data_IF_108677877736
#
_entry.id   IF_108677877736
#
_cell.length_a   1.000
_cell.length_b   1.000
_cell.length_c   1.000
_cell.angle_alpha   90.00
_cell.angle_beta   90.00
_cell.angle_gamma   90.00
#
_symmetry.space_group_name_H-M   'P 1'
#
loop_
_entity.id
_entity.type
_entity.pdbx_description
1 polymer ?
#
# COMPACT_ATOMS: atom_id res chain seq x y z
N UNK A 1 39.25 -53.26 -76.91
CA UNK A 1 39.70 -53.24 -75.54
C UNK A 1 40.16 -54.85 -75.09
N UNK A 2 41.17 -54.40 -74.83
CA UNK A 2 41.88 -55.44 -74.64
C UNK A 2 41.52 -56.39 -73.29
N UNK A 3 41.24 -57.90 -73.24
CA UNK A 3 40.96 -58.12 -71.98
C UNK A 3 41.89 -58.67 -70.94
N UNK A 4 41.77 -57.76 -69.65
CA UNK A 4 42.88 -57.65 -68.24
C UNK A 4 43.13 -58.95 -67.99
N UNK A 5 43.97 -59.37 -67.98
CA UNK A 5 44.87 -60.48 -67.55
C UNK A 5 44.03 -60.63 -65.55
N UNK A 6 44.24 -61.95 -65.33
CA UNK A 6 43.72 -62.73 -64.10
C UNK A 6 44.16 -62.01 -62.91
N UNK A 7 45.66 -61.36 -63.34
CA UNK A 7 46.89 -60.70 -62.30
C UNK A 7 46.05 -59.69 -62.07
N UNK A 8 45.82 -58.86 -63.11
CA UNK A 8 45.66 -57.19 -63.01
C UNK A 8 44.09 -57.15 -62.38
N UNK A 9 43.10 -58.30 -62.53
CA UNK A 9 41.72 -58.17 -62.03
C UNK A 9 41.91 -58.72 -60.52
N UNK A 10 42.88 -59.01 -60.07
CA UNK A 10 43.29 -59.67 -58.68
C UNK A 10 43.74 -58.79 -57.52
N UNK A 11 44.84 -58.00 -58.29
CA UNK A 11 44.97 -56.80 -57.70
C UNK A 11 44.30 -55.27 -57.16
N UNK A 12 43.16 -55.50 -58.43
CA UNK A 12 41.78 -54.20 -58.72
C UNK A 12 41.08 -54.98 -57.65
N UNK A 13 40.93 -56.16 -57.44
CA UNK A 13 40.12 -56.19 -56.44
C UNK A 13 40.37 -56.60 -54.98
N UNK A 14 41.55 -56.73 -54.73
CA UNK A 14 42.85 -56.07 -53.51
C UNK A 14 42.68 -54.69 -53.25
N UNK A 15 42.72 -53.79 -54.20
CA UNK A 15 42.48 -52.52 -54.21
C UNK A 15 41.59 -51.89 -53.58
N UNK A 16 40.12 -52.23 -54.48
CA UNK A 16 38.93 -51.91 -54.44
C UNK A 16 38.29 -52.56 -52.45
N UNK A 17 39.23 -53.77 -51.91
CA UNK A 17 38.40 -53.83 -50.91
C UNK A 17 39.35 -53.16 -49.62
N UNK A 18 40.39 -52.53 -50.15
CA UNK A 18 41.53 -51.83 -49.29
C UNK A 18 40.48 -50.29 -48.60
N UNK A 19 40.54 -49.49 -50.46
CA UNK A 19 39.58 -48.39 -50.47
C UNK A 19 38.27 -48.63 -49.88
N UNK A 20 37.37 -50.12 -49.80
CA UNK A 20 36.32 -50.25 -49.07
C UNK A 20 36.41 -50.27 -47.59
N UNK A 21 37.52 -50.33 -47.11
CA UNK A 21 37.96 -50.59 -45.45
C UNK A 21 38.39 -48.94 -45.01
N UNK A 22 38.83 -48.43 -46.01
CA UNK A 22 39.29 -46.77 -45.42
C UNK A 22 38.06 -46.13 -45.41
N UNK A 23 37.20 -46.09 -46.53
CA UNK A 23 35.79 -45.34 -46.04
C UNK A 23 34.85 -46.00 -44.59
N UNK A 24 34.82 -46.86 -44.59
CA UNK A 24 34.61 -47.21 -43.24
C UNK A 24 35.03 -46.85 -42.29
N UNK A 25 35.96 -46.71 -42.16
CA UNK A 25 36.86 -46.10 -40.93
C UNK A 25 36.87 -44.50 -40.81
N UNK A 26 36.88 -43.84 -41.91
CA UNK A 26 36.48 -42.35 -42.25
C UNK A 26 34.70 -42.07 -41.67
N UNK A 27 34.21 -43.05 -42.09
CA UNK A 27 32.94 -43.26 -41.66
C UNK A 27 32.36 -43.29 -40.24
N UNK A 28 33.45 -44.26 -39.37
CA UNK A 28 33.41 -44.67 -38.19
C UNK A 28 34.04 -43.07 -37.13
N UNK A 29 35.23 -42.96 -37.58
CA UNK A 29 35.33 -41.54 -37.04
C UNK A 29 34.65 -40.18 -36.87
N UNK A 30 33.55 -40.01 -38.32
CA UNK A 30 33.29 -38.80 -38.45
C UNK A 30 31.70 -39.10 -37.39
N UNK A 31 31.20 -40.58 -37.55
CA UNK A 31 30.33 -40.60 -36.67
C UNK A 31 30.42 -40.92 -34.87
N UNK A 32 31.76 -41.00 -34.79
CA UNK A 32 32.34 -40.47 -33.26
C UNK A 32 32.32 -39.13 -33.37
N UNK A 33 32.94 -38.39 -34.21
CA UNK A 33 33.06 -37.02 -33.82
C UNK A 33 31.45 -36.19 -33.60
N UNK A 34 30.57 -36.51 -34.82
CA UNK A 34 29.35 -36.35 -34.38
C UNK A 34 28.65 -36.69 -32.95
N UNK A 35 28.81 -37.58 -31.87
CA UNK A 35 28.74 -37.93 -30.84
C UNK A 35 29.44 -37.32 -29.90
N UNK A 36 30.87 -37.25 -29.81
CA UNK A 36 31.59 -36.39 -28.87
C UNK A 36 30.80 -34.61 -29.25
N UNK A 37 30.45 -34.05 -30.58
CA UNK A 37 29.67 -32.70 -30.10
C UNK A 37 28.47 -32.74 -29.84
N UNK A 38 27.78 -34.24 -30.21
CA UNK A 38 26.27 -33.96 -29.42
C UNK A 38 26.07 -34.41 -27.92
N UNK A 39 27.12 -35.23 -27.45
CA UNK A 39 26.99 -35.12 -26.25
C UNK A 39 28.09 -33.62 -25.54
N UNK A 40 29.02 -32.89 -25.93
CA UNK A 40 29.34 -31.53 -26.03
C UNK A 40 28.14 -30.48 -25.74
N UNK A 41 27.39 -30.61 -26.86
CA UNK A 41 26.27 -29.35 -26.96
C UNK A 41 25.04 -29.97 -25.62
N UNK A 42 25.01 -30.60 -25.56
CA UNK A 42 24.12 -31.55 -24.18
C UNK A 42 24.58 -30.96 -22.59
N UNK A 43 25.67 -31.27 -22.60
CA UNK A 43 26.37 -30.89 -21.50
C UNK A 43 26.22 -29.14 -21.33
N UNK A 44 26.41 -28.80 -22.49
CA UNK A 44 26.66 -26.90 -22.06
C UNK A 44 25.32 -26.70 -22.04
N UNK A 45 23.95 -27.41 -22.40
CA UNK A 45 22.52 -27.04 -22.68
C UNK A 45 22.26 -27.31 -21.10
N UNK A 46 22.49 -28.57 -20.16
CA UNK A 46 22.62 -28.48 -18.86
C UNK A 46 23.19 -27.87 -17.90
N UNK A 47 24.17 -27.31 -18.49
CA UNK A 47 24.91 -26.45 -17.51
C UNK A 47 24.35 -24.62 -17.47
N UNK A 48 23.61 -24.39 -18.65
CA UNK A 48 22.98 -23.54 -18.81
C UNK A 48 21.86 -23.59 -17.96
N UNK A 49 20.95 -24.86 -18.30
CA UNK A 49 19.96 -24.85 -17.45
C UNK A 49 20.35 -24.80 -15.60
N UNK A 50 21.21 -25.28 -15.26
CA UNK A 50 21.83 -25.65 -13.48
C UNK A 50 21.97 -23.53 -13.56
N UNK A 51 22.58 -22.62 -14.44
CA UNK A 51 23.16 -21.79 -13.91
C UNK A 51 22.00 -20.56 -14.28
N UNK A 52 20.93 -21.00 -14.97
CA UNK A 52 19.27 -20.68 -14.59
C UNK A 52 18.53 -20.49 -14.04
N UNK A 53 18.65 -21.89 -13.16
CA UNK A 53 17.96 -22.02 -12.29
C UNK A 53 18.69 -21.50 -10.63
N UNK A 54 19.56 -21.19 -11.30
CA UNK A 54 20.92 -20.78 -9.68
C UNK A 54 20.81 -19.31 -9.59
N UNK A 55 20.41 -19.13 -11.10
CA UNK A 55 19.58 -17.10 -10.47
C UNK A 55 18.41 -17.20 -10.38
N UNK A 56 17.73 -17.81 -10.90
CA UNK A 56 16.20 -17.87 -10.02
C UNK A 56 15.92 -18.60 -8.84
N UNK A 57 16.88 -19.33 -8.18
CA UNK A 57 16.85 -19.30 -6.43
C UNK A 57 17.17 -18.32 -5.75
N UNK A 58 18.42 -17.51 -6.31
CA UNK A 58 18.82 -16.60 -5.67
C UNK A 58 17.80 -14.68 -5.68
N UNK A 59 17.47 -14.60 -6.89
CA UNK A 59 16.22 -13.35 -7.34
C UNK A 59 15.27 -13.50 -6.38
N UNK A 60 14.97 -14.97 -6.46
CA UNK A 60 13.44 -15.51 -5.16
C UNK A 60 14.15 -15.24 -4.02
N UNK A 61 15.01 -15.01 -3.85
CA UNK A 61 15.67 -14.89 -1.94
C UNK A 61 15.89 -13.41 -1.93
N UNK A 62 16.58 -12.71 -2.56
CA UNK A 62 16.21 -11.57 -3.06
C UNK A 62 15.13 -10.78 -2.61
N UNK A 63 14.64 -10.99 -3.51
CA UNK A 63 12.71 -10.91 -3.60
C UNK A 63 12.08 -11.21 -2.08
N UNK A 64 12.23 -12.25 -1.65
CA UNK A 64 12.04 -12.58 -0.18
C UNK A 64 12.34 -11.64 0.67
N UNK A 65 13.78 -11.17 0.98
CA UNK A 65 14.60 -10.41 1.65
C UNK A 65 13.83 -9.19 1.63
N UNK A 66 13.96 -8.57 0.42
CA UNK A 66 13.20 -7.39 0.57
C UNK A 66 12.17 -6.60 0.94
N UNK A 67 11.16 -7.29 0.58
CA UNK A 67 9.87 -7.81 1.45
C UNK A 67 9.65 -7.99 2.44
N UNK A 68 10.43 -8.70 2.97
CA UNK A 68 10.53 -8.95 4.65
C UNK A 68 11.39 -7.57 5.28
N UNK A 69 12.46 -7.07 4.69
CA UNK A 69 12.47 -5.37 5.34
C UNK A 69 11.46 -4.62 5.06
N UNK A 70 10.93 -4.02 3.75
CA UNK A 70 9.94 -3.46 3.69
C UNK A 70 8.75 -3.48 4.54
N UNK A 71 8.18 -4.69 5.26
CA UNK A 71 7.37 -5.39 6.23
C UNK A 71 7.84 -4.63 7.51
N UNK A 72 9.29 -4.58 7.84
CA UNK A 72 9.90 -4.22 8.90
C UNK A 72 9.73 -2.70 9.10
N UNK A 73 10.45 -2.24 8.16
CA UNK A 73 10.03 -0.62 7.57
C UNK A 73 9.14 -0.15 8.39
N UNK A 74 7.42 -0.74 7.76
CA UNK A 74 6.58 -0.39 8.21
C UNK A 74 5.53 -0.70 9.05
N UNK A 75 6.23 -1.62 10.35
CA UNK A 75 5.86 -1.86 11.15
C UNK A 75 6.84 -0.84 12.44
N UNK A 76 7.78 -0.30 11.75
CA UNK A 76 8.83 0.31 13.14
C UNK A 76 7.96 2.04 12.63
N UNK A 77 7.21 1.97 11.34
CA UNK A 77 6.69 3.17 11.33
C UNK A 77 5.72 3.28 11.79
N UNK A 78 4.90 2.35 11.81
CA UNK A 78 3.26 2.26 12.55
C UNK A 78 3.78 2.11 14.70
N UNK A 79 5.34 1.78 14.72
CA UNK A 79 4.97 1.79 16.13
C UNK A 79 5.65 3.36 16.53
N UNK A 80 6.58 4.05 15.49
CA UNK A 80 7.04 5.28 15.29
C UNK A 80 5.57 6.34 15.60
N UNK A 81 4.77 5.98 14.51
CA UNK A 81 3.65 6.95 14.58
C UNK A 81 2.63 6.73 15.93
N UNK A 82 2.39 5.70 16.68
CA UNK A 82 1.94 5.50 17.69
C UNK A 82 2.67 6.03 18.97
N UNK A 83 4.02 5.95 18.89
CA UNK A 83 4.51 6.74 20.34
C UNK A 83 4.36 8.42 19.83
N UNK A 84 4.54 8.95 18.81
CA UNK A 84 4.37 9.99 18.47
C UNK A 84 2.87 10.56 18.92
N UNK A 85 1.92 9.84 19.09
CA UNK A 85 0.62 10.06 19.43
C UNK A 85 0.43 10.33 20.49
N UNK A 86 0.95 9.09 21.35
CA UNK A 86 0.97 9.30 23.05
C UNK A 86 1.70 10.24 23.48
N UNK A 87 2.76 10.89 22.64
CA UNK A 87 3.28 12.40 22.97
C UNK A 87 2.30 13.06 22.60
N UNK A 88 2.20 13.39 21.84
CA UNK A 88 0.67 14.41 21.59
C UNK A 88 -0.17 14.16 22.73
N UNK A 89 -0.97 13.22 23.14
CA UNK A 89 -1.63 12.98 24.53
C UNK A 89 -1.33 13.52 25.50
N UNK A 90 0.17 13.36 25.63
CA UNK A 90 0.80 13.38 27.19
C UNK A 90 0.72 15.12 27.17
N UNK A 91 1.50 15.63 26.03
CA UNK A 91 1.45 17.28 25.76
C UNK A 91 0.19 17.96 26.44
N UNK A 92 -1.10 16.98 25.68
CA UNK A 92 -2.33 17.49 25.85
C UNK A 92 -2.96 18.10 27.13
N UNK A 93 -2.65 16.67 28.04
CA UNK A 93 -2.96 16.69 29.36
C UNK A 93 -2.40 17.54 30.15
N UNK A 94 -1.17 17.74 29.41
CA UNK A 94 -0.40 18.73 30.89
C UNK A 94 -0.86 20.12 30.41
N UNK A 95 -0.92 20.51 29.10
CA UNK A 95 -1.78 21.93 29.05
C UNK A 95 -2.95 21.84 29.72
N UNK A 96 -3.91 21.25 29.68
CA UNK A 96 -5.36 20.88 30.55
C UNK A 96 -4.84 21.31 32.32
N UNK A 97 -3.94 19.96 32.61
CA UNK A 97 -3.33 20.32 33.99
C UNK A 97 -3.18 21.84 33.73
N UNK A 98 -2.09 22.29 33.24
CA UNK A 98 -1.60 24.43 33.92
C UNK A 98 -2.85 25.02 33.50
N UNK A 99 -3.91 24.54 32.82
CA UNK A 99 -5.39 25.23 33.03
C UNK A 99 -6.09 25.27 33.97
N UNK A 100 -6.27 24.21 34.30
CA UNK A 100 -6.52 23.25 35.69
C UNK A 100 -5.86 24.20 37.35
N UNK A 101 -4.74 24.48 37.08
CA UNK A 101 -3.88 25.11 37.81
C UNK A 101 -4.10 26.48 38.06
N UNK A 102 -4.17 27.20 36.74
CA UNK A 102 -4.05 28.23 36.76
C UNK A 102 -6.19 29.05 37.43
N UNK A 103 -7.10 27.73 36.97
CA UNK A 103 -8.30 28.32 37.68
C UNK A 103 -8.03 28.30 39.08
N UNK A 104 -7.68 27.00 39.75
CA UNK A 104 -7.36 27.19 41.06
C UNK A 104 -6.35 28.04 41.95
N UNK A 105 -5.49 28.58 40.82
CA UNK A 105 -5.04 29.97 41.02
C UNK A 105 -5.60 31.13 41.60
N UNK A 106 -6.12 31.23 40.35
CA UNK A 106 -7.57 32.67 40.32
C UNK A 106 -8.55 32.60 41.65
N UNK A 107 -8.96 30.91 41.66
CA UNK A 107 -9.94 30.82 42.82
C UNK A 107 -9.48 31.13 44.16
N UNK A 108 -8.61 30.57 44.85
CA UNK A 108 -7.24 30.73 45.52
C UNK A 108 -7.00 32.24 46.03
N UNK A 109 -6.98 33.33 45.12
CA UNK A 109 -6.12 34.69 44.92
C UNK A 109 -8.21 35.08 45.81
N UNK A 110 -9.14 34.70 44.72
CA UNK A 110 -10.65 35.44 45.38
C UNK A 110 -10.84 34.75 46.48
N UNK A 111 -10.62 33.89 47.21
CA UNK A 111 -10.95 33.58 48.14
C UNK A 111 -10.17 34.26 49.37
N UNK A 112 -9.02 34.19 49.21
CA UNK A 112 -7.91 35.39 50.03
C UNK A 112 -8.83 36.47 49.66
N UNK A 113 -8.71 37.50 48.82
CA UNK A 113 -9.39 38.65 48.55
C UNK A 113 -10.56 39.24 49.29
N UNK A 114 -11.60 37.58 49.35
CA UNK A 114 -12.94 37.85 50.38
C UNK A 114 -13.07 37.15 52.08
N UNK A 115 -11.92 36.53 52.37
CA UNK A 115 -10.82 36.81 53.67
C UNK A 115 -10.51 37.70 53.92
N UNK A 116 -10.00 38.77 53.27
CA UNK A 116 -9.57 40.11 53.37
C UNK A 116 -10.72 41.06 54.14
N UNK A 117 -11.96 41.00 53.28
CA UNK A 117 -12.81 41.70 53.32
C UNK A 117 -13.94 41.35 54.50
N UNK A 118 -13.90 40.14 54.70
CA UNK A 118 -14.53 39.94 55.87
C UNK A 118 -13.75 40.08 57.06
N UNK A 119 -12.36 40.05 57.21
CA UNK A 119 -12.11 40.15 58.55
C UNK A 119 -11.34 42.19 58.57
N UNK A 120 -11.62 43.02 57.65
CA UNK A 120 -12.30 44.18 57.67
C UNK A 120 -13.53 44.53 58.13
N UNK A 121 -14.33 43.54 57.38
CA UNK A 121 -15.75 44.13 58.24
C UNK A 121 -15.95 43.56 59.74
N UNK A 122 -15.32 42.50 60.31
CA UNK A 122 -15.34 42.08 61.63
C UNK A 122 -14.57 43.06 62.21
N UNK A 123 -13.35 43.90 62.05
CA UNK A 123 -12.82 45.10 62.53
C UNK A 123 -13.63 46.26 62.54
N UNK A 124 -14.31 46.38 61.89
CA UNK A 124 -15.42 47.57 61.48
C UNK A 124 -16.52 47.82 62.99
N UNK A 125 -16.82 45.87 62.76
CA UNK A 125 -18.04 45.65 63.50
C UNK A 125 -17.62 45.77 65.11
N UNK A 126 -16.44 45.74 65.43
CA UNK A 126 -15.67 45.63 66.92
C UNK A 126 -15.48 46.92 66.90
N UNK A 127 -15.09 48.07 66.65
CA UNK A 127 -14.99 49.15 65.80
C UNK A 127 -16.48 50.19 66.64
N UNK A 128 -17.15 49.69 65.58
CA UNK A 128 -18.84 49.84 65.83
C UNK A 128 -19.13 49.47 67.43
N UNK A 129 -19.12 48.44 67.78
CA UNK A 129 -19.69 48.04 69.07
C UNK A 129 -18.71 48.62 70.67
N UNK A 130 -17.63 49.37 70.14
CA UNK A 130 -16.82 49.89 71.08
C UNK A 130 -17.44 52.06 71.34
N UNK A 131 -18.20 51.91 70.05
CA UNK A 131 -18.69 53.45 69.49
C UNK A 131 -19.96 53.38 70.51
N UNK A 132 -20.99 52.58 70.96
CA UNK A 132 -22.22 52.29 71.31
C UNK A 132 -21.63 53.14 72.74
N UNK A 133 -22.73 54.00 72.96
CA UNK A 133 -22.76 54.27 74.55
C UNK A 133 -24.01 53.63 75.26
N UNK A 134 -23.39 53.54 76.60
CA UNK A 134 -24.18 52.67 77.70
C UNK A 134 -25.80 52.84 77.07
N UNK A 135 -26.35 51.54 77.46
CA UNK A 135 -27.94 51.49 77.00
C UNK A 135 -28.62 51.53 78.99
N UNK A 136 -29.25 53.11 78.62
CA UNK A 136 -29.63 53.30 79.77
C UNK A 136 -30.78 52.83 79.72
N UNK A 137 -31.37 52.44 80.69
CA UNK A 137 -32.97 51.68 81.47
C UNK A 137 -34.08 52.80 80.86
N UNK A 138 -34.72 52.16 80.38
CA UNK A 138 -36.32 52.33 80.23
C UNK A 138 -37.34 51.40 79.68
N UNK A 139 -38.05 51.30 81.25
CA UNK A 139 -38.86 49.84 80.56
C UNK A 139 -40.54 50.44 80.07
N UNK A 140 -41.03 50.24 78.77
CA UNK A 140 -42.28 50.51 78.59
C UNK A 140 -43.30 48.87 77.61
N UNK A 141 -44.11 48.67 78.51
CA UNK A 141 -44.84 47.98 78.49
C UNK A 141 -45.81 46.13 77.37
N UNK A 142 -45.92 45.75 77.32
CA UNK A 142 -46.47 44.88 77.04
C UNK A 142 -47.97 45.19 76.49
N UNK A 143 -48.02 44.66 75.08
CA UNK A 143 -49.46 44.44 74.67
C UNK A 143 -49.64 42.93 73.35
N UNK A 144 -50.97 42.21 74.09
CA UNK A 144 -51.35 41.14 73.62
C UNK A 144 -51.47 40.31 71.59
N UNK A 145 -51.19 39.34 71.85
CA UNK A 145 -51.89 38.52 71.14
C UNK A 145 -52.77 38.24 69.78
N UNK A 146 -52.44 37.85 68.48
CA UNK A 146 -53.55 36.53 67.77
C UNK A 146 -54.83 36.94 67.10
N UNK A 147 -55.29 36.44 66.33
CA UNK A 147 -54.50 35.85 65.00
C UNK A 147 -55.60 35.57 64.05
N UNK A 148 -55.37 35.33 62.12
CA UNK A 148 -56.11 35.57 61.25
C UNK A 148 -55.32 34.55 60.34
N UNK A 149 -55.99 33.64 59.55
CA UNK A 149 -55.63 32.76 58.41
C UNK A 149 -55.35 33.68 56.88
N UNK A 150 -55.52 32.72 56.29
CA UNK A 150 -55.17 32.87 54.53
C UNK A 150 -56.19 33.84 53.89
N UNK A 151 -56.29 34.43 53.13
CA UNK A 151 -56.72 33.67 51.71
C UNK A 151 -55.85 34.36 50.64
N UNK A 152 -55.32 34.36 49.38
CA UNK A 152 -54.58 34.66 48.48
C UNK A 152 -55.47 34.87 47.13
N UNK A 153 -54.83 36.31 46.02
CA UNK A 153 -55.70 36.52 45.01
C UNK A 153 -54.60 37.31 43.92
N UNK A 154 -54.65 36.54 43.12
CA UNK A 154 -53.79 36.81 41.46
C UNK A 154 -53.55 38.28 41.18
N UNK A 155 -52.38 38.64 40.28
CA UNK A 155 -52.21 39.75 39.60
C UNK A 155 -52.77 39.98 38.68
N UNK A 156 -53.51 40.78 38.22
CA UNK A 156 -54.48 41.16 36.71
C UNK A 156 -53.72 40.92 35.72
N UNK A 157 -53.96 40.39 34.42
CA UNK A 157 -53.06 41.05 33.13
C UNK A 157 -53.91 42.33 32.25
N UNK A 158 -53.43 42.62 31.68
CA UNK A 158 -53.88 43.31 30.67
C UNK A 158 -52.79 44.41 30.12
N UNK A 159 -52.14 44.55 28.65
CA UNK A 159 -52.80 43.71 27.25
C UNK A 159 -51.92 43.58 26.13
N UNK A 160 -52.07 42.77 25.44
CA UNK A 160 -51.05 42.77 23.93
C UNK A 160 -50.72 43.57 22.78
N UNK A 161 -49.91 43.83 22.44
CA UNK A 161 -50.11 43.66 20.91
C UNK A 161 -48.64 43.40 20.54
N UNK A 162 -48.48 42.12 20.31
CA UNK A 162 -48.72 41.53 18.95
C UNK A 162 -48.15 41.46 17.38
N UNK A 163 -46.85 41.14 17.28
CA UNK A 163 -46.26 40.84 15.99
C UNK A 163 -45.28 39.14 16.44
N UNK A 164 -45.60 38.06 16.47
CA UNK A 164 -45.92 36.89 15.60
C UNK A 164 -44.81 36.65 14.40
N UNK A 165 -44.63 35.46 14.65
CA UNK A 165 -44.58 34.34 15.30
C UNK A 165 -43.60 33.45 15.17
N UNK A 166 -43.35 32.35 15.57
CA UNK A 166 -42.97 31.01 15.46
C UNK A 166 -41.49 30.74 14.73
N UNK A 167 -40.72 29.30 15.10
CA UNK A 167 -40.76 28.21 16.19
C UNK A 167 -39.29 28.11 16.18
N UNK A 168 -39.23 27.68 18.02
CA UNK A 168 -40.30 26.73 18.60
C UNK A 168 -40.00 27.13 19.84
N UNK A 169 -39.13 26.18 20.56
CA UNK A 169 -38.90 25.58 22.07
C UNK A 169 -37.44 25.40 22.49
N UNK A 170 -36.63 25.77 23.56
CA UNK A 170 -35.41 25.09 24.06
C UNK A 170 -35.96 23.40 24.64
N UNK A 171 -36.18 22.39 24.61
CA UNK A 171 -36.33 21.20 24.69
C UNK A 171 -35.13 20.85 25.85
N UNK A 172 -36.12 20.64 27.00
CA UNK A 172 -35.61 20.47 28.68
C UNK A 172 -35.10 18.59 28.65
N UNK A 173 -33.79 18.70 28.02
CA UNK A 173 -33.22 17.47 27.91
C UNK A 173 -32.33 17.13 29.24
N UNK A 174 -33.54 16.08 29.89
CA UNK A 174 -32.74 15.02 31.20
C UNK A 174 -31.71 14.97 30.98
N UNK A 175 -30.59 14.44 32.11
CA UNK A 175 -29.56 14.35 31.95
C UNK A 175 -29.36 12.86 31.03
N UNK A 176 -28.38 12.70 30.36
CA UNK A 176 -27.92 11.65 29.46
C UNK A 176 -27.98 10.39 30.02
N UNK A 177 -28.94 9.38 29.53
CA UNK A 177 -29.57 8.51 30.37
C UNK A 177 -27.43 7.30 30.13
N UNK A 178 -27.49 6.58 30.97
CA UNK A 178 -26.38 5.76 30.80
C UNK A 178 -25.98 5.24 29.79
N UNK A 179 -25.12 5.67 28.64
CA UNK A 179 -24.51 5.06 27.31
C UNK A 179 -24.14 3.69 27.67
N UNK A 180 -25.06 2.43 27.63
CA UNK A 180 -25.11 0.90 27.60
C UNK A 180 -23.88 1.26 26.56
N UNK A 181 -22.79 0.32 26.90
CA UNK A 181 -22.02 -0.23 26.01
C UNK A 181 -22.61 -0.24 24.58
N UNK A 182 -21.15 -0.05 23.24
CA UNK A 182 -22.16 -0.04 22.16
C UNK A 182 -22.09 -1.98 22.14
N UNK A 183 -23.19 -2.34 22.28
CA UNK A 183 -23.40 -3.63 21.78
C UNK A 183 -22.75 -3.92 20.36
N UNK A 184 -21.72 -4.88 20.96
CA UNK A 184 -20.93 -5.56 19.75
C UNK A 184 -21.63 -5.96 18.76
N UNK A 185 -21.74 -5.31 17.88
CA UNK A 185 -21.97 -5.64 16.28
C UNK A 185 -21.36 -6.90 16.54
N UNK A 186 -21.19 -7.89 16.40
CA UNK A 186 -21.59 -9.49 15.93
C UNK A 186 -21.52 -9.06 14.55
N UNK A 187 -20.72 -8.60 13.61
CA UNK A 187 -20.61 -8.93 12.48
C UNK A 187 -20.65 -10.37 12.29
N UNK A 188 -21.79 -10.99 11.50
CA UNK A 188 -22.08 -12.13 11.01
C UNK A 188 -21.23 -12.51 9.82
N UNK A 189 -20.00 -12.19 10.24
CA UNK A 189 -18.88 -13.08 9.43
C UNK A 189 -18.85 -14.21 9.49
N UNK A 190 -19.15 -14.74 8.60
CA UNK A 190 -19.27 -16.79 7.92
C UNK A 190 -18.05 -17.19 9.50
N UNK A 191 -18.46 -18.17 10.14
CA UNK A 191 -17.26 -18.63 11.05
C UNK A 191 -16.19 -18.61 10.08
N UNK A 192 -14.34 -18.10 10.79
CA UNK A 192 -13.62 -18.55 10.30
C UNK A 192 -13.06 -19.68 10.57
N UNK A 193 -13.66 -20.94 9.74
CA UNK A 193 -13.24 -22.06 9.83
C UNK A 193 -11.69 -22.09 9.72
N UNK A 194 -10.77 -22.53 11.65
CA UNK A 194 -9.75 -22.88 11.31
C UNK A 194 -9.34 -24.05 10.59
N UNK A 195 -9.10 -23.62 9.23
CA UNK A 195 -8.89 -24.86 8.24
C UNK A 195 -7.21 -25.23 8.54
N UNK A 196 -7.95 -26.15 8.95
CA UNK A 196 -7.02 -27.58 9.05
C UNK A 196 -6.16 -27.42 7.36
N UNK A 197 -5.19 -27.14 7.16
CA UNK A 197 -4.65 -27.40 5.78
C UNK A 197 -5.58 -28.81 5.30
N UNK A 198 -6.29 -28.36 4.14
CA UNK A 198 -6.85 -28.94 2.90
C UNK A 198 -6.14 -28.52 1.53
N UNK A 199 -4.79 -29.08 1.85
CA UNK A 199 -3.66 -29.27 0.84
C UNK A 199 -4.21 -30.65 0.50
N UNK A 200 -5.20 -30.47 -0.60
CA UNK A 200 -5.60 -31.31 -1.68
C UNK A 200 -7.26 -30.97 -1.82
N UNK A 201 -7.60 -30.53 -3.49
CA UNK A 201 -8.74 -30.56 -3.86
C UNK A 201 -9.16 -29.31 -5.17
N UNK A 202 -8.37 -28.19 -4.73
CA UNK A 202 -8.67 -26.87 -5.83
C UNK A 202 -7.79 -27.06 -6.90
N UNK A 203 -6.75 -27.63 -7.28
CA UNK A 203 -5.87 -27.94 -7.79
C UNK A 203 -6.14 -29.44 -8.95
N UNK A 204 -6.87 -29.92 -8.79
CA UNK A 204 -7.28 -30.95 -9.61
C UNK A 204 -8.37 -30.56 -10.93
N UNK A 205 -9.58 -29.93 -10.59
CA UNK A 205 -10.70 -29.62 -11.22
C UNK A 205 -10.06 -28.80 -12.94
N UNK A 206 -9.01 -28.10 -13.19
CA UNK A 206 -8.60 -27.03 -13.58
C UNK A 206 -7.84 -27.97 -14.31
N UNK A 207 -7.11 -29.34 -14.09
CA UNK A 207 -6.30 -29.80 -15.12
C UNK A 207 -7.16 -30.50 -15.99
N UNK A 208 -8.63 -31.14 -15.73
CA UNK A 208 -9.32 -31.52 -16.34
C UNK A 208 -10.21 -30.79 -17.31
N UNK A 209 -10.61 -29.61 -16.93
CA UNK A 209 -11.16 -28.37 -17.47
C UNK A 209 -9.93 -28.27 -18.56
N UNK A 210 -8.94 -27.97 -18.41
CA UNK A 210 -7.39 -27.81 -19.69
C UNK A 210 -7.38 -29.05 -20.50
N UNK A 211 -7.15 -30.00 -20.08
CA UNK A 211 -7.58 -31.27 -20.98
C UNK A 211 -8.88 -31.15 -21.81
N UNK A 212 -10.25 -31.34 -21.40
CA UNK A 212 -11.33 -31.22 -22.08
C UNK A 212 -11.02 -30.36 -23.35
N UNK A 213 -10.69 -28.96 -22.74
CA UNK A 213 -10.71 -27.49 -23.70
C UNK A 213 -9.90 -27.84 -24.85
N UNK A 214 -8.68 -28.75 -24.64
CA UNK A 214 -7.61 -28.94 -25.32
C UNK A 214 -7.85 -30.18 -26.49
N UNK A 215 -8.98 -31.15 -26.28
CA UNK A 215 -9.08 -32.52 -26.85
C UNK A 215 -10.20 -32.00 -28.32
N UNK A 216 -11.31 -31.18 -28.01
CA UNK A 216 -12.35 -30.81 -28.83
C UNK A 216 -11.98 -29.65 -29.64
N UNK A 217 -10.83 -28.96 -29.54
CA UNK A 217 -10.51 -28.34 -30.51
C UNK A 217 -10.04 -28.62 -31.86
N UNK A 218 -9.98 -30.09 -32.13
CA UNK A 218 -9.07 -30.12 -33.56
C UNK A 218 -9.85 -30.29 -34.67
N UNK A 219 -11.40 -29.83 -34.89
CA UNK A 219 -12.14 -30.37 -35.49
C UNK A 219 -13.38 -29.12 -36.16
N UNK A 220 -13.11 -28.18 -37.35
CA UNK A 220 -13.69 -27.09 -37.75
C UNK A 220 -14.13 -25.63 -36.74
N UNK A 221 -13.62 -24.39 -37.11
CA UNK A 221 -14.02 -24.24 -38.87
C UNK A 221 -12.59 -22.77 -38.93
N UNK A 222 -12.63 -22.74 -40.44
CA UNK A 222 -11.86 -20.78 -40.40
C UNK A 222 -12.50 -19.74 -39.83
N UNK A 223 -12.46 -19.16 -40.27
CA UNK A 223 -12.81 -17.11 -39.67
C UNK A 223 -12.54 -17.01 -38.06
N UNK A 224 -11.21 -16.94 -38.28
CA UNK A 224 -10.61 -15.53 -37.21
C UNK A 224 -9.56 -15.05 -38.27
N UNK A 225 -10.00 -13.66 -38.28
CA UNK A 225 -9.16 -13.07 -39.53
C UNK A 225 -8.06 -12.45 -38.57
N UNK A 226 -6.72 -12.34 -38.65
CA UNK A 226 -5.66 -11.67 -38.09
C UNK A 226 -5.54 -10.70 -39.39
N UNK A 227 -5.68 -9.51 -39.13
CA UNK A 227 -5.62 -8.21 -39.85
C UNK A 227 -4.23 -7.96 -40.43
N UNK A 228 -2.93 -8.58 -39.52
CA UNK A 228 -1.55 -8.77 -40.55
C UNK A 228 -1.22 -9.80 -41.29
N UNK A 229 -2.72 -11.35 -41.76
CA UNK A 229 -2.36 -11.96 -42.81
C UNK A 229 -2.54 -11.65 -44.44
N UNK A 230 -3.37 -10.69 -44.21
CA UNK A 230 -3.62 -10.20 -45.56
C UNK A 230 -2.35 -8.70 -46.26
N UNK A 231 -1.12 -8.76 -45.60
CA UNK A 231 -0.16 -8.34 -45.80
C UNK A 231 0.76 -8.65 -46.80
N UNK A 232 -0.02 -9.93 -47.56
CA UNK A 232 1.17 -10.55 -49.01
C UNK A 232 1.44 -9.81 -49.66
N UNK A 233 2.42 -8.82 -49.36
CA UNK A 233 2.86 -7.45 -50.18
C UNK A 233 3.61 -8.27 -51.37
N UNK A 234 2.62 -7.99 -52.64
CA UNK A 234 3.10 -8.76 -53.88
C UNK A 234 4.64 -7.83 -53.89
N UNK A 235 5.76 -9.15 -53.94
CA UNK A 235 7.28 -8.35 -54.23
C UNK A 235 7.66 -8.41 -55.56
N UNK A 236 6.96 -6.89 -56.12
CA UNK A 236 7.75 -6.46 -57.16
C UNK A 236 9.33 -6.39 -56.59
N UNK A 237 10.32 -7.30 -58.24
CA UNK A 237 11.65 -7.10 -57.83
C UNK A 237 12.61 -5.51 -58.65
N UNK A 238 12.15 -4.45 -57.68
CA UNK A 238 12.24 -3.29 -58.22
C UNK A 238 14.01 -3.03 -57.95
N UNK A 239 14.21 -2.93 -58.97
CA UNK A 239 16.17 -3.12 -59.38
C UNK A 239 16.65 -1.87 -58.38
N UNK A 240 18.00 -1.94 -57.80
CA UNK A 240 18.94 -1.17 -57.28
C UNK A 240 19.03 -0.38 -56.69
N UNK A 241 19.11 -0.32 -55.12
CA UNK A 241 20.26 0.74 -54.60
C UNK A 241 20.23 0.08 -53.26
N UNK A 242 21.67 -0.91 -53.01
CA UNK A 242 22.37 -1.12 -51.54
C UNK A 242 21.74 -1.32 -50.09
N UNK A 243 20.78 -1.99 -50.35
CA UNK A 243 20.12 -2.41 -48.94
C UNK A 243 21.04 -3.07 -48.50
N UNK A 244 21.79 -2.80 -47.37
CA UNK A 244 22.33 -3.67 -46.45
C UNK A 244 21.53 -4.42 -45.45
N UNK A 245 22.34 -6.04 -45.75
CA UNK A 245 21.72 -6.99 -44.82
C UNK A 245 21.70 -6.78 -43.52
N UNK A 246 20.62 -7.32 -42.63
CA UNK A 246 20.25 -7.55 -41.23
C UNK A 246 21.64 -7.40 -40.74
N UNK A 247 22.70 -8.28 -41.12
CA UNK A 247 23.89 -8.77 -40.26
C UNK A 247 24.89 -7.40 -40.47
N UNK A 248 24.68 -6.61 -41.67
CA UNK A 248 25.13 -5.28 -41.73
C UNK A 248 24.92 -4.07 -41.22
N UNK A 249 23.82 -4.58 -40.95
CA UNK A 249 22.52 -3.33 -39.87
C UNK A 249 23.15 -3.57 -38.36
N UNK A 250 23.31 -4.81 -37.96
CA UNK A 250 23.75 -5.16 -36.55
C UNK A 250 25.21 -5.07 -36.41
N UNK A 251 26.29 -5.11 -37.66
CA UNK A 251 27.77 -5.10 -37.22
C UNK A 251 27.74 -3.25 -37.20
N UNK A 252 27.11 -2.62 -38.40
CA UNK A 252 26.99 -1.13 -38.30
C UNK A 252 26.47 -0.02 -37.02
N UNK A 253 25.95 -1.05 -36.43
CA UNK A 253 25.03 -0.96 -35.00
C UNK A 253 26.26 -1.06 -34.07
N UNK A 254 27.04 -2.53 -34.04
CA UNK A 254 28.01 -2.79 -32.96
C UNK A 254 29.04 -2.31 -33.65
N UNK A 255 29.41 -1.37 -34.39
CA UNK A 255 30.55 -0.39 -34.99
C UNK A 255 30.22 0.85 -34.33
N UNK A 256 29.30 1.58 -34.70
CA UNK A 256 28.61 3.13 -34.01
C UNK A 256 28.48 3.09 -32.67
N UNK A 257 28.18 2.12 -31.71
CA UNK A 257 28.34 1.65 -30.26
C UNK A 257 29.67 1.02 -30.30
N UNK A 258 30.58 1.84 -30.48
CA UNK A 258 32.14 0.98 -30.17
C UNK A 258 31.69 1.28 -28.41
N UNK A 259 33.31 -0.13 -27.99
CA UNK A 259 32.47 -0.36 -26.62
C UNK A 259 32.37 0.36 -25.73
N UNK A 260 30.81 0.09 -25.09
CA UNK A 260 30.34 1.03 -24.29
C UNK A 260 30.50 -0.17 -23.10
N UNK A 261 31.88 -0.28 -22.79
CA UNK A 261 32.53 -0.90 -21.48
C UNK A 261 32.72 0.44 -20.59
N UNK A 262 32.25 1.34 -20.36
CA UNK A 262 31.57 2.19 -19.79
C UNK A 262 30.42 0.88 -18.41
N UNK A 263 31.03 -0.08 -18.02
CA UNK A 263 30.67 -0.57 -16.85
C UNK A 263 30.12 0.59 -16.23
N UNK A 264 28.37 1.14 -16.07
CA UNK A 264 28.08 2.39 -15.05
C UNK A 264 28.55 2.01 -14.12
N UNK A 265 29.04 3.23 -13.23
CA UNK A 265 29.43 3.23 -11.44
C UNK A 265 28.08 2.90 -10.58
N UNK A 266 28.18 2.13 -9.50
CA UNK A 266 27.22 2.14 -8.85
C UNK A 266 26.73 3.34 -8.30
N UNK A 267 27.54 4.47 -8.33
CA UNK A 267 26.94 5.51 -8.17
C UNK A 267 26.03 6.06 -9.18
N UNK A 268 26.43 5.55 -10.68
CA UNK A 268 25.70 6.32 -11.83
C UNK A 268 24.25 5.25 -11.97
N UNK A 269 24.26 3.72 -11.99
CA UNK A 269 23.21 3.33 -11.88
C UNK A 269 22.19 4.02 -10.41
N UNK A 270 22.48 4.11 -9.44
CA UNK A 270 21.87 4.77 -8.39
C UNK A 270 21.56 5.78 -8.54
N UNK A 271 22.22 6.70 -9.15
CA UNK A 271 21.43 7.99 -9.26
C UNK A 271 20.56 8.30 -10.62
N UNK A 272 20.86 7.45 -11.55
CA UNK A 272 19.40 7.06 -12.66
C UNK A 272 18.29 6.29 -11.92
N UNK A 273 18.31 5.51 -11.15
CA UNK A 273 17.16 4.89 -10.54
C UNK A 273 16.46 6.03 -9.46
N UNK A 274 17.25 6.92 -8.79
CA UNK A 274 16.97 7.78 -8.49
C UNK A 274 15.63 9.03 -8.96
N UNK A 275 16.41 9.44 -9.99
CA UNK A 275 15.61 10.25 -11.30
C UNK A 275 14.52 9.54 -11.57
N UNK A 276 14.68 8.26 -11.92
CA UNK A 276 13.65 7.77 -12.47
C UNK A 276 12.18 7.52 -11.32
N UNK A 277 12.67 6.95 -9.68
CA UNK A 277 11.32 7.36 -8.82
C UNK A 277 11.52 8.42 -8.76
N UNK A 278 12.30 9.57 -8.52
CA UNK A 278 11.41 10.82 -8.51
C UNK A 278 10.25 11.50 -9.89
N UNK A 279 10.66 11.13 -10.78
CA UNK A 279 9.96 11.68 -12.01
C UNK A 279 8.52 10.96 -12.01
N UNK A 280 8.66 9.90 -11.24
CA UNK A 280 7.12 9.26 -11.00
C UNK A 280 6.16 9.13 -10.12
N UNK A 281 7.03 9.83 -9.06
CA UNK A 281 6.19 10.54 -7.81
C UNK A 281 6.01 11.43 -7.99
N UNK A 282 6.43 12.46 -8.80
CA UNK A 282 6.21 13.68 -9.30
C UNK A 282 5.13 13.31 -10.57
N UNK A 283 4.82 12.74 -11.46
CA UNK A 283 3.74 12.39 -12.36
C UNK A 283 2.62 12.10 -11.03
N UNK A 284 2.50 10.94 -10.42
CA UNK A 284 1.70 10.94 -9.39
C UNK A 284 0.92 12.27 -8.58
N UNK A 285 2.19 12.97 -8.27
CA UNK A 285 1.58 13.84 -7.42
C UNK A 285 0.71 15.08 -8.31
N UNK A 286 0.92 15.36 -9.56
CA UNK A 286 0.50 15.72 -10.99
C UNK A 286 -1.30 15.15 -11.25
N UNK A 287 -0.80 13.77 -11.11
CA UNK A 287 -1.96 13.19 -11.38
C UNK A 287 -3.12 13.31 -10.01
N UNK A 288 -3.28 12.99 -8.95
CA UNK A 288 -3.75 13.45 -7.79
C UNK A 288 -4.18 15.01 -7.52
N UNK A 289 -3.20 15.68 -7.76
CA UNK A 289 -3.45 17.32 -8.13
C UNK A 289 -4.50 17.65 -9.34
N UNK A 290 -4.64 17.00 -10.16
CA UNK A 290 -5.58 17.35 -11.01
C UNK A 290 -7.08 16.30 -10.64
N UNK A 291 -6.84 15.17 -10.21
CA UNK A 291 -8.18 14.75 -9.45
C UNK A 291 -8.35 15.49 -8.31
N UNK A 292 -8.00 15.83 -7.47
CA UNK A 292 -8.03 16.71 -6.10
C UNK A 292 -8.91 18.20 -6.58
N UNK A 293 -8.39 18.76 -7.61
CA UNK A 293 -8.85 20.03 -8.72
C UNK A 293 -10.62 19.35 -9.70
N UNK A 294 -10.69 18.95 -10.50
CA UNK A 294 -11.69 17.88 -10.95
C UNK A 294 -12.76 17.77 -9.32
N UNK A 295 -12.42 16.95 -8.52
CA UNK A 295 -13.25 16.59 -7.39
C UNK A 295 -13.44 17.99 -6.79
N UNK A 296 -12.97 18.88 -6.72
CA UNK A 296 -13.41 20.21 -6.22
C UNK A 296 -14.46 21.15 -7.17
N UNK A 297 -13.78 21.27 -8.56
CA UNK A 297 -14.86 21.63 -9.49
C UNK A 297 -16.15 20.88 -9.95
N UNK A 298 -16.05 20.01 -9.68
CA UNK A 298 -17.38 18.66 -9.94
C UNK A 298 -18.68 19.19 -8.56
N UNK A 299 -18.55 20.13 -7.40
CA UNK A 299 -19.72 20.82 -7.00
C UNK A 299 -20.54 22.12 -6.75
#
# INVERSE_FOLDING_TARGET
PTPMGISDRKKELKEKKALGRLSTLESEEYNRLEKEQMELITSISLREEEERKKIEDEEERILREVLALSSKEHEEQLKSQSYAEKERQLQEKELLIKQEEEKIRKEKEKIERDKAKLKQKENDFKNAKLAAPDPVLAPVETSTAKPVESIGEKPKKKKKRTIVDNSEKPVVVSPPTQVKEPVSKNYDLPPVMEKKLVTHGMASADYDILKAASSDSFKKKKDTSDPYAEAELEFEPLHSKEHKTMKQLMEEKLKKEGPTSTVESVEDRKARLRAQRDLLLKQKEQERKIELEQARDGQ
#
